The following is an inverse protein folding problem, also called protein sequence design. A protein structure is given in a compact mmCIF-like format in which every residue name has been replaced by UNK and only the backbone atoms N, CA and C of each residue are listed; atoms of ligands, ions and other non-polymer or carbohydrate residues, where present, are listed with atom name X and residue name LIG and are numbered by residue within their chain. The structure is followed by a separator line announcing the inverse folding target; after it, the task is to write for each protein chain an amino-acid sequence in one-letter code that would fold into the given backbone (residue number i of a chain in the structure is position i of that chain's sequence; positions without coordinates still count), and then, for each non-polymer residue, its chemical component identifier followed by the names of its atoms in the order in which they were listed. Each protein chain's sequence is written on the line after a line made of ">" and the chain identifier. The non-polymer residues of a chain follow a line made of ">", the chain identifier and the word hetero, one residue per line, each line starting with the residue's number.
data_IF_584700964077
#
_entry.id   IF_584700964077
#
_cell.length_a   1.000
_cell.length_b   1.000
_cell.length_c   1.000
_cell.angle_alpha   90.00
_cell.angle_beta   90.00
_cell.angle_gamma   90.00
#
_symmetry.space_group_name_H-M   'P 1'
#
loop_
_entity.id
_entity.type
_entity.pdbx_description
1 polymer ?
#
# COMPACT_ATOMS: atom_id res chain seq x y z
N UNK A 1 -4.30 4.80 -0.05
CA UNK A 1 -4.62 5.11 -1.33
C UNK A 1 -5.43 6.58 -1.47
N UNK A 2 -5.72 6.92 -2.67
CA UNK A 2 -6.28 8.35 -2.97
C UNK A 2 -7.04 8.38 -1.55
N UNK A 3 -7.83 7.65 -1.34
CA UNK A 3 -8.85 7.98 -0.14
C UNK A 3 -8.66 8.33 0.75
N UNK A 4 -6.57 7.80 1.62
CA UNK A 4 -6.37 8.06 2.28
C UNK A 4 -5.47 9.78 2.41
N UNK A 5 -5.64 9.94 0.98
CA UNK A 5 -4.63 11.24 0.97
C UNK A 5 -6.38 12.52 1.13
N UNK A 6 -7.03 11.80 0.79
CA UNK A 6 -8.51 12.98 0.99
C UNK A 6 -8.94 13.04 2.50
N UNK A 7 -8.60 11.90 3.30
CA UNK A 7 -9.07 11.35 4.47
C UNK A 7 -7.94 12.87 5.16
N UNK A 8 -6.67 12.60 5.01
CA UNK A 8 -5.67 13.46 5.36
C UNK A 8 -5.88 15.08 4.73
N UNK A 9 -6.30 15.52 4.17
CA UNK A 9 -6.13 16.70 3.69
C UNK A 9 -7.88 17.16 3.43
N UNK A 10 -9.20 16.34 4.36
CA UNK A 10 -10.23 16.85 4.49
C UNK A 10 -11.12 17.42 3.48
N UNK A 11 -10.99 16.47 2.32
CA UNK A 11 -11.38 16.59 1.31
C UNK A 11 -12.92 15.22 1.33
N UNK A 12 -13.95 16.10 1.03
CA UNK A 12 -15.03 14.55 0.59
C UNK A 12 -14.91 14.63 -0.64
N UNK A 13 -15.63 13.13 -0.97
CA UNK A 13 -15.97 12.96 -2.15
C UNK A 13 -16.69 13.45 -3.21
N UNK A 14 -17.76 14.13 -2.75
CA UNK A 14 -18.81 15.23 -3.20
C UNK A 14 -17.71 16.57 -3.41
N UNK A 15 -16.77 16.60 -2.77
CA UNK A 15 -16.09 18.10 -2.91
C UNK A 15 -15.18 17.77 -4.05
N UNK A 16 -14.35 16.61 -4.52
CA UNK A 16 -13.63 16.29 -4.97
C UNK A 16 -14.35 16.03 -6.43
N UNK A 17 -15.39 15.56 -6.72
CA UNK A 17 -16.41 15.21 -7.37
C UNK A 17 -16.84 16.87 -8.31
N UNK A 18 -17.19 18.44 -7.58
CA UNK A 18 -17.39 19.09 -7.55
C UNK A 18 -16.33 20.14 -8.28
N UNK A 19 -15.04 19.87 -7.45
CA UNK A 19 -13.92 20.70 -7.93
C UNK A 19 -13.16 20.09 -8.95
N UNK A 20 -13.20 18.66 -9.11
CA UNK A 20 -12.25 17.79 -9.98
C UNK A 20 -11.21 17.57 -9.67
N UNK A 21 -10.47 18.79 -9.09
CA UNK A 21 -9.19 18.38 -8.36
C UNK A 21 -8.86 19.34 -7.53
N UNK A 22 -8.23 18.75 -5.84
CA UNK A 22 -8.04 19.46 -4.99
C UNK A 22 -6.25 19.24 -4.90
N UNK A 23 -5.78 20.67 -4.82
CA UNK A 23 -4.40 20.50 -4.25
C UNK A 23 -4.26 20.50 -2.78
N UNK A 24 -3.61 19.47 -2.59
CA UNK A 24 -3.01 19.00 -0.94
C UNK A 24 -1.55 19.79 -0.08
N UNK A 25 -1.48 20.08 0.78
CA UNK A 25 -0.19 20.81 1.13
C UNK A 25 0.99 19.84 1.53
N UNK A 26 0.93 18.55 0.87
CA UNK A 26 1.75 17.59 0.97
C UNK A 26 2.00 17.36 -0.73
N UNK A 27 1.78 18.54 -1.70
CA UNK A 27 2.16 18.52 -2.77
C UNK A 27 1.61 17.94 -3.46
N UNK A 28 1.19 16.76 -3.50
CA UNK A 28 0.29 15.59 -4.37
C UNK A 28 -1.29 16.55 -5.08
N UNK A 29 -1.70 16.47 -5.89
CA UNK A 29 -3.24 16.44 -6.19
C UNK A 29 -4.11 15.23 -6.23
N UNK A 30 -5.26 15.70 -5.04
CA UNK A 30 -6.52 14.81 -5.89
C UNK A 30 -7.17 14.41 -6.90
N UNK A 31 -7.26 13.86 -7.87
CA UNK A 31 -7.97 14.26 -9.27
C UNK A 31 -9.56 13.27 -9.15
N UNK A 32 -10.52 13.71 -9.03
CA UNK A 32 -11.74 13.08 -9.48
C UNK A 32 -11.77 11.86 -10.99
N UNK A 33 -10.74 12.28 -12.03
CA UNK A 33 -11.11 11.63 -12.73
C UNK A 33 -10.14 10.39 -12.21
N UNK A 34 -8.86 10.47 -11.64
CA UNK A 34 -8.09 9.22 -11.39
C UNK A 34 -9.18 8.28 -10.41
N UNK A 35 -9.54 8.90 -9.07
CA UNK A 35 -10.82 8.29 -8.38
C UNK A 35 -11.76 7.30 -9.23
N UNK A 36 -12.45 7.64 -10.33
CA UNK A 36 -13.21 7.06 -10.87
C UNK A 36 -12.18 6.35 -11.89
N UNK A 37 -11.38 6.44 -12.27
CA UNK A 37 -10.59 5.28 -12.96
C UNK A 37 -10.24 4.54 -12.68
N UNK A 38 -9.59 4.29 -10.92
CA UNK A 38 -9.08 3.37 -10.24
C UNK A 38 -10.46 2.21 -9.64
N UNK A 39 -11.44 2.71 -9.60
CA UNK A 39 -12.76 2.21 -9.57
C UNK A 39 -13.03 1.25 -10.52
N UNK A 40 -13.32 1.89 -11.76
CA UNK A 40 -13.91 1.53 -12.89
C UNK A 40 -12.92 0.01 -13.42
N UNK A 41 -11.58 0.31 -13.06
CA UNK A 41 -10.75 -0.53 -13.62
C UNK A 41 -9.68 -1.33 -12.58
N UNK A 42 -10.49 -2.41 -12.06
CA UNK A 42 -10.04 -3.27 -10.99
C UNK A 42 -8.98 -4.01 -11.96
N UNK A 43 -7.70 -4.19 -11.32
CA UNK A 43 -6.56 -4.92 -11.44
C UNK A 43 -6.73 -6.89 -11.40
N UNK A 44 -6.55 -7.29 -12.47
CA UNK A 44 -6.26 -8.23 -12.53
C UNK A 44 -5.06 -8.90 -12.39
N UNK A 45 -4.62 -9.20 -10.91
CA UNK A 45 -3.63 -10.00 -10.25
C UNK A 45 -3.15 -10.95 -10.93
N UNK A 46 -2.24 -11.35 -11.71
CA UNK A 46 -1.22 -12.66 -12.29
C UNK A 46 -0.27 -13.32 -11.67
N UNK A 47 0.86 -11.97 -11.60
CA UNK A 47 1.92 -12.76 -10.73
C UNK A 47 2.19 -13.18 -9.89
N UNK A 48 2.70 -14.38 -9.11
CA UNK A 48 3.61 -14.88 -7.75
C UNK A 48 3.86 -13.70 -7.22
N UNK A 49 3.14 -13.63 -6.01
CA UNK A 49 3.43 -12.47 -4.95
C UNK A 49 3.75 -12.83 -3.90
N UNK A 50 4.91 -12.53 -3.05
CA UNK A 50 4.98 -12.11 -1.66
C UNK A 50 5.13 -10.90 -1.20
N UNK A 51 4.98 -10.73 -0.34
CA UNK A 51 4.41 -9.20 0.23
C UNK A 51 5.47 -9.67 1.56
N UNK A 52 6.44 -8.27 2.18
CA UNK A 52 7.05 -8.11 3.00
C UNK A 52 6.30 -7.34 3.91
N UNK A 53 5.36 -6.78 5.45
CA UNK A 53 4.60 -6.14 5.48
C UNK A 53 5.26 -6.13 7.24
N UNK A 54 4.98 -4.43 7.55
CA UNK A 54 5.28 -4.44 8.81
C UNK A 54 4.31 -4.04 9.83
N UNK A 55 4.81 -4.37 10.90
CA UNK A 55 3.27 -4.36 12.10
C UNK A 55 2.67 -3.27 12.25
N UNK A 56 3.82 -2.07 12.14
CA UNK A 56 3.32 -0.96 12.63
C UNK A 56 3.55 0.08 11.41
N UNK A 57 2.73 -0.24 10.08
CA UNK A 57 2.82 0.31 8.94
C UNK A 57 1.40 1.32 9.57
N UNK A 58 1.51 2.67 9.51
CA UNK A 58 0.93 3.30 9.70
C UNK A 58 0.36 4.18 8.34
N UNK A 59 0.58 4.06 7.03
CA UNK A 59 0.10 4.17 5.91
C UNK A 59 -0.53 3.31 5.04
N UNK A 60 -0.26 2.09 5.48
CA UNK A 60 -1.00 1.06 4.63
C UNK A 60 -1.32 -0.04 5.75
N UNK A 61 -2.94 0.21 6.12
CA UNK A 61 -3.73 -0.61 7.09
C UNK A 61 -3.46 -2.35 6.68
N UNK A 62 -3.42 -3.08 8.13
CA UNK A 62 -3.26 -4.18 8.10
C UNK A 62 -4.25 -5.08 6.83
N UNK A 63 -5.65 -4.38 6.98
CA UNK A 63 -7.26 -5.07 6.77
C UNK A 63 -6.87 -4.85 4.83
N UNK A 64 -6.30 -3.76 4.47
CA UNK A 64 -5.66 -3.57 3.31
C UNK A 64 -4.83 -4.42 2.71
N UNK A 65 -3.59 -4.79 3.17
CA UNK A 65 -2.41 -5.47 2.75
C UNK A 65 -3.28 -7.03 2.71
N UNK A 66 -3.97 -7.62 3.83
CA UNK A 66 -4.69 -8.93 4.42
C UNK A 66 -5.32 -9.36 2.81
N UNK A 67 -6.84 -8.61 2.93
CA UNK A 67 -7.43 -8.86 1.64
C UNK A 67 -6.93 -8.80 0.45
N UNK A 68 -5.97 -8.29 0.05
CA UNK A 68 -5.29 -7.67 -1.25
C UNK A 68 -4.29 -9.06 -1.07
N UNK A 69 -3.54 -9.90 0.15
CA UNK A 69 -2.89 -11.31 -0.12
C UNK A 69 -3.81 -12.19 -0.11
N UNK A 70 -4.98 -12.35 0.42
CA UNK A 70 -5.93 -13.17 0.37
C UNK A 70 -6.40 -13.87 -0.86
N UNK A 71 -7.24 -12.26 -1.61
CA UNK A 71 -7.35 -12.36 -2.97
C UNK A 71 -6.64 -12.80 -3.97
N UNK A 72 -5.23 -12.39 -3.98
CA UNK A 72 -4.37 -12.76 -4.77
C UNK A 72 -3.98 -14.10 -4.54
N UNK A 73 -3.67 -14.54 -3.48
CA UNK A 73 -2.95 -15.84 -2.54
C UNK A 73 -1.71 -15.63 -3.03
N UNK A 74 -1.34 -14.18 -2.45
CA UNK A 74 -0.08 -13.86 -2.37
C UNK A 74 0.55 -14.32 -0.90
N UNK A 75 1.85 -15.02 -1.00
CA UNK A 75 2.17 -14.75 0.75
C UNK A 75 2.58 -13.52 1.35
N UNK A 76 2.31 -13.78 2.27
CA UNK A 76 2.11 -12.94 3.22
C UNK A 76 3.16 -12.36 4.61
N UNK A 77 4.19 -11.81 4.53
CA UNK A 77 4.91 -12.01 6.13
C UNK A 77 4.88 -10.68 6.49
N UNK A 78 4.95 -10.65 8.22
CA UNK A 78 4.80 -9.95 8.94
C UNK A 78 6.52 -9.24 9.57
N UNK A 79 6.80 -8.70 9.82
CA UNK A 79 8.07 -8.00 10.61
C UNK A 79 7.31 -7.60 12.17
N UNK A 80 7.41 -7.80 12.27
CA UNK A 80 7.21 -7.61 14.00
C UNK A 80 8.14 -6.36 14.46
N UNK A 81 7.33 -5.16 15.14
CA UNK A 81 7.89 -4.18 15.23
C UNK A 81 8.41 -3.60 14.41
N UNK A 82 8.17 -3.68 12.98
CA UNK A 82 8.34 -2.99 11.63
C UNK A 82 7.78 -1.85 11.50
N UNK A 83 8.45 -0.25 11.34
CA UNK A 83 7.72 0.55 10.78
C UNK A 83 7.32 0.62 9.30
N UNK A 84 6.71 1.94 9.15
CA UNK A 84 6.51 2.04 7.52
C UNK A 84 7.76 2.06 6.64
N UNK A 85 8.73 2.59 7.04
CA UNK A 85 10.30 2.69 6.36
C UNK A 85 10.78 1.56 7.37
N UNK A 86 11.62 0.57 6.23
CA UNK A 86 12.73 -0.29 6.76
C UNK A 86 13.96 0.90 7.37
N UNK A 87 14.28 1.15 8.01
CA UNK A 87 15.75 2.47 8.12
C UNK A 87 16.84 1.74 9.30
N UNK A 88 16.16 1.11 10.67
CA UNK A 88 16.86 0.26 11.50
C UNK A 88 17.72 -0.60 10.86
N UNK A 89 18.78 -0.48 11.79
CA UNK A 89 19.84 -2.12 11.35
C UNK A 89 19.00 -3.36 11.27
N UNK A 90 18.12 -3.45 12.69
CA UNK A 90 17.08 -4.79 12.76
C UNK A 90 16.42 -4.55 11.71
N UNK A 91 15.46 -3.74 11.10
CA UNK A 91 14.76 -3.56 9.84
C UNK A 91 15.63 -4.10 9.14
N UNK A 92 16.27 -3.69 8.75
CA UNK A 92 17.52 -4.13 6.91
C UNK A 92 17.83 -5.41 7.18
N UNK A 93 18.38 -5.82 8.39
CA UNK A 93 18.69 -7.42 8.63
C UNK A 93 17.87 -7.93 8.48
N UNK A 94 16.31 -8.20 8.65
CA UNK A 94 15.14 -8.61 8.72
C UNK A 94 14.64 -9.09 7.50
N UNK A 95 14.89 -8.03 6.96
CA UNK A 95 14.55 -7.68 5.29
C UNK A 95 15.63 -8.17 4.19
N UNK A 96 16.91 -8.15 4.61
CA UNK A 96 17.39 -8.65 4.11
C UNK A 96 17.93 -10.73 3.92
N UNK A 97 17.51 -11.13 4.98
CA UNK A 97 17.03 -12.51 5.15
C UNK A 97 16.53 -12.81 4.42
N UNK A 98 14.88 -12.03 4.77
CA UNK A 98 13.89 -12.68 3.79
C UNK A 98 13.89 -12.64 2.55
N UNK A 99 14.81 -11.18 2.02
CA UNK A 99 15.19 -11.53 0.49
C UNK A 99 15.99 -12.52 0.34
N UNK A 100 16.76 -13.34 0.75
CA UNK A 100 17.61 -14.23 0.55
C UNK A 100 16.76 -15.75 0.71
N UNK A 101 15.84 -15.80 1.44
CA UNK A 101 14.88 -17.20 1.87
C UNK A 101 14.51 -16.98 0.55
N UNK A 102 13.88 -15.86 -0.10
CA UNK A 102 13.06 -15.81 -1.02
C UNK A 102 13.99 -16.46 -2.50
N UNK A 103 15.08 -15.97 -2.91
CA UNK A 103 16.42 -16.55 -3.77
C UNK A 103 16.36 -18.15 -3.68
N UNK A 104 16.48 -18.66 -2.26
CA UNK A 104 16.84 -19.78 -2.46
C UNK A 104 15.72 -20.65 -2.79
N UNK A 105 14.48 -20.31 -2.67
CA UNK A 105 13.30 -20.47 -2.80
C UNK A 105 12.70 -21.07 -4.56
N UNK A 106 13.89 -20.62 -5.31
CA UNK A 106 13.52 -20.17 -6.66
C UNK A 106 14.27 -21.63 -7.52
N UNK A 107 14.90 -22.66 -6.70
CA UNK A 107 15.27 -23.59 -7.20
C UNK A 107 14.41 -24.53 -7.23
#
# INVERSE_FOLDING_TARGET
>A
MIGNMMRCANVTERELAEKQEVATEFGERLSWKYLCYVRAHLILWRVPTKILYSEHDNMTDWETVSAFAERHCAELTVMPGGEHWFHTEEQMRFLDNWLKIQADRRD
#
